data_IF_056934358332
#
_entry.id   IF_056934358332
#
_cell.length_a   1.000
_cell.length_b   1.000
_cell.length_c   1.000
_cell.angle_alpha   90.00
_cell.angle_beta   90.00
_cell.angle_gamma   90.00
#
_symmetry.space_group_name_H-M   'P 1'
#
loop_
_entity.id
_entity.type
_entity.pdbx_description
1 polymer ?
#
# COMPACT_ATOMS: atom_id res chain seq x y z
N UNK A 1 -9.93 -22.31 -13.65
CA UNK A 1 -10.67 -21.88 -11.80
C UNK A 1 -9.43 -22.29 -11.22
N UNK A 2 -8.70 -23.24 -11.17
CA UNK A 2 -8.56 -24.67 -10.54
C UNK A 2 -7.01 -23.70 -10.33
N UNK A 3 -6.38 -23.53 -11.37
CA UNK A 3 -4.62 -22.42 -11.17
C UNK A 3 -4.99 -21.42 -10.05
N UNK A 4 -6.14 -20.63 -10.05
CA UNK A 4 -6.55 -19.42 -9.57
C UNK A 4 -6.89 -19.69 -8.08
N UNK A 5 -7.40 -20.79 -7.81
CA UNK A 5 -7.79 -20.91 -6.73
C UNK A 5 -6.81 -21.51 -5.48
N UNK A 6 -5.85 -22.30 -6.24
CA UNK A 6 -4.67 -22.73 -5.52
C UNK A 6 -3.45 -21.00 -5.58
N UNK A 7 -3.32 -20.43 -6.26
CA UNK A 7 -2.69 -19.55 -6.24
C UNK A 7 -3.05 -18.40 -5.24
N UNK A 8 -4.50 -18.03 -5.04
CA UNK A 8 -5.01 -17.18 -4.36
C UNK A 8 -4.56 -17.86 -2.79
N UNK A 9 -5.15 -19.03 -2.64
CA UNK A 9 -5.01 -19.92 -1.42
C UNK A 9 -3.28 -19.47 -0.50
N UNK A 10 -2.47 -20.03 -1.69
CA UNK A 10 -0.88 -19.88 -1.27
C UNK A 10 -0.32 -18.31 -1.23
N UNK A 11 -1.14 -17.14 -1.85
CA UNK A 11 -1.13 -15.89 -1.35
C UNK A 11 -1.57 -15.98 -0.27
N UNK A 12 -2.31 -15.87 -0.32
CA UNK A 12 -2.62 -15.51 1.41
C UNK A 12 -2.35 -16.37 2.74
N UNK A 13 -1.83 -17.50 2.15
CA UNK A 13 -0.90 -18.15 3.21
C UNK A 13 0.50 -17.22 3.26
N UNK A 14 0.98 -17.02 2.27
CA UNK A 14 2.86 -16.14 1.86
C UNK A 14 2.57 -15.10 2.54
N UNK A 15 1.10 -14.21 2.44
CA UNK A 15 1.12 -12.63 2.95
C UNK A 15 1.01 -13.07 4.35
N UNK A 16 0.67 -13.75 5.00
CA UNK A 16 0.13 -14.54 6.32
C UNK A 16 1.63 -14.48 7.32
N UNK A 17 2.41 -15.39 6.53
CA UNK A 17 3.78 -15.75 6.78
C UNK A 17 5.09 -14.85 7.05
N UNK A 18 4.73 -13.71 5.51
CA UNK A 18 5.66 -12.64 5.14
C UNK A 18 5.31 -11.85 6.18
N UNK A 19 4.08 -11.36 6.54
CA UNK A 19 3.71 -10.37 7.63
C UNK A 19 4.08 -11.03 9.22
N UNK A 20 4.15 -11.94 9.81
CA UNK A 20 4.71 -12.64 10.87
C UNK A 20 6.08 -12.17 10.65
N UNK A 21 6.68 -12.84 9.87
CA UNK A 21 8.34 -12.96 9.88
C UNK A 21 8.89 -11.20 10.04
N UNK A 22 8.42 -10.12 9.19
CA UNK A 22 8.02 -8.90 9.48
C UNK A 22 8.02 -8.38 10.83
N UNK A 23 7.16 -8.89 11.41
CA UNK A 23 6.79 -8.39 12.60
C UNK A 23 7.70 -8.70 13.87
N UNK A 24 7.93 -10.26 13.46
CA UNK A 24 9.13 -10.85 14.56
C UNK A 24 10.47 -9.90 14.07
N UNK A 25 10.81 -9.65 13.27
CA UNK A 25 12.06 -8.79 12.70
C UNK A 25 11.85 -7.21 13.81
N UNK A 26 10.89 -6.74 13.32
CA UNK A 26 10.62 -5.44 14.23
C UNK A 26 10.98 -5.54 15.34
N UNK A 27 9.86 -6.26 15.98
CA UNK A 27 9.46 -6.01 16.88
C UNK A 27 10.39 -6.70 18.26
N UNK A 28 11.19 -7.77 17.60
CA UNK A 28 12.00 -8.36 18.58
C UNK A 28 13.51 -8.39 18.66
N UNK A 29 14.05 -8.26 17.45
CA UNK A 29 15.14 -7.77 17.09
C UNK A 29 15.65 -6.74 17.36
N UNK A 30 17.18 -6.22 18.07
CA UNK A 30 17.82 -4.86 18.22
C UNK A 30 18.16 -4.31 17.13
N UNK A 31 18.64 -3.02 16.73
CA UNK A 31 18.12 -2.24 15.61
C UNK A 31 19.75 -2.61 14.63
N UNK A 32 20.78 -3.12 15.12
CA UNK A 32 22.34 -3.55 14.96
C UNK A 32 21.61 -5.03 14.23
N UNK A 33 20.99 -5.77 14.66
CA UNK A 33 20.64 -7.40 14.24
C UNK A 33 19.27 -7.56 13.45
N UNK A 34 18.69 -6.04 13.28
CA UNK A 34 17.29 -6.37 12.10
C UNK A 34 18.02 -5.82 10.70
N UNK A 35 18.80 -5.34 10.35
CA UNK A 35 19.62 -5.81 9.28
C UNK A 35 19.77 -6.78 8.72
N UNK A 36 20.73 -7.38 9.27
CA UNK A 36 21.04 -8.46 9.44
C UNK A 36 20.07 -9.45 8.84
N UNK A 37 18.69 -10.34 9.92
CA UNK A 37 17.79 -10.58 9.72
C UNK A 37 16.87 -10.05 8.51
N UNK A 38 16.63 -8.92 8.06
CA UNK A 38 15.97 -8.93 6.52
C UNK A 38 16.74 -9.49 5.61
N UNK A 39 17.98 -8.83 5.64
CA UNK A 39 18.83 -8.93 4.39
C UNK A 39 19.05 -10.79 4.24
N UNK A 40 19.11 -11.33 5.71
CA UNK A 40 19.10 -13.15 5.38
C UNK A 40 17.47 -13.89 5.10
N UNK A 41 16.64 -12.66 5.53
CA UNK A 41 14.83 -13.36 5.18
C UNK A 41 15.33 -12.66 3.68
N UNK A 42 15.46 -11.91 3.16
CA UNK A 42 15.32 -11.12 1.81
C UNK A 42 16.15 -12.35 0.66
N UNK A 43 17.48 -13.21 1.19
CA UNK A 43 18.26 -13.80 0.79
C UNK A 43 17.89 -15.53 0.58
N UNK A 44 17.00 -15.68 1.88
CA UNK A 44 16.73 -17.41 2.09
C UNK A 44 15.10 -17.39 2.01
N UNK A 45 14.28 -16.71 0.71
CA UNK A 45 12.82 -16.79 1.47
C UNK A 45 12.35 -18.15 1.03
N UNK A 46 12.65 -18.09 0.17
CA UNK A 46 12.34 -20.39 -0.31
C UNK A 46 12.44 -21.09 0.51
N UNK A 47 13.25 -20.73 1.65
CA UNK A 47 13.93 -21.86 2.84
C UNK A 47 12.58 -21.58 3.69
N UNK A 48 12.78 -20.27 3.84
CA UNK A 48 11.61 -19.63 5.23
C UNK A 48 9.96 -19.79 5.02
N UNK A 49 9.77 -20.54 3.67
CA UNK A 49 8.37 -20.94 3.96
C UNK A 49 7.74 -22.41 3.90
N UNK A 50 9.25 -23.01 5.34
CA UNK A 50 8.77 -24.66 5.17
C UNK A 50 7.49 -24.85 6.04
N UNK A 51 6.40 -24.51 5.45
CA UNK A 51 5.32 -25.41 5.71
C UNK A 51 4.90 -25.92 4.76
N UNK A 52 4.85 -27.31 4.83
CA UNK A 52 4.37 -28.04 4.01
C UNK A 52 3.12 -28.03 2.72
N UNK A 53 2.12 -27.40 4.06
CA UNK A 53 1.07 -26.94 2.80
C UNK A 53 1.53 -25.98 2.08
N UNK A 54 1.61 -24.93 2.39
CA UNK A 54 2.55 -23.37 1.45
C UNK A 54 3.13 -23.86 0.21
N UNK A 55 4.40 -24.92 0.59
CA UNK A 55 4.92 -25.51 -0.36
C UNK A 55 4.33 -26.32 -1.64
N UNK A 56 3.11 -27.27 -0.96
CA UNK A 56 2.50 -28.24 -2.37
C UNK A 56 1.54 -26.97 -2.66
N UNK A 57 1.01 -26.12 -2.33
CA UNK A 57 0.15 -25.25 -3.08
C UNK A 57 0.93 -24.41 -3.93
N UNK A 58 2.09 -23.65 -3.68
CA UNK A 58 3.28 -23.26 -4.85
C UNK A 58 3.61 -24.25 -5.37
N UNK A 59 3.70 -25.34 -5.38
CA UNK A 59 4.27 -26.89 -6.31
C UNK A 59 2.79 -26.96 -6.83
N UNK A 60 1.82 -26.80 -6.42
CA UNK A 60 0.87 -27.15 -7.49
C UNK A 60 -0.06 -26.19 -8.55
N UNK A 61 0.22 -24.82 -8.44
CA UNK A 61 0.60 -23.88 -8.69
C UNK A 61 1.36 -23.57 -10.27
N UNK A 62 2.56 -23.66 -10.02
CA UNK A 62 3.71 -24.51 -11.15
C UNK A 62 3.05 -25.41 -11.60
N UNK A 63 3.37 -26.42 -11.31
CA UNK A 63 2.55 -27.64 -12.25
C UNK A 63 1.18 -27.29 -12.94
N UNK A 64 0.48 -26.87 -12.21
CA UNK A 64 -1.05 -26.41 -13.41
C UNK A 64 -0.71 -25.83 -14.10
N UNK A 65 0.15 -24.12 -14.27
CA UNK A 65 0.92 -23.29 -14.94
C UNK A 65 1.30 -24.30 -16.03
N UNK A 66 2.39 -24.97 -16.08
CA UNK A 66 2.87 -25.69 -17.12
C UNK A 66 1.91 -26.70 -17.72
N UNK A 67 0.84 -27.59 -17.49
CA UNK A 67 0.05 -27.91 -18.13
C UNK A 67 -1.00 -27.72 -18.54
N UNK A 68 -1.58 -26.34 -18.17
CA UNK A 68 -2.15 -25.15 -19.09
C UNK A 68 -1.45 -24.62 -20.71
N UNK A 69 -0.41 -24.53 -20.33
CA UNK A 69 0.71 -23.62 -20.72
C UNK A 69 0.46 -24.61 -22.71
N UNK A 70 1.13 -25.88 -22.03
CA UNK A 70 1.01 -26.86 -22.86
C UNK A 70 -0.42 -27.55 -23.50
N UNK A 71 -1.52 -27.66 -22.95
CA UNK A 71 -2.87 -28.05 -23.22
C UNK A 71 -3.26 -27.22 -24.09
N UNK A 72 -3.61 -25.48 -23.77
CA UNK A 72 -4.42 -25.01 -23.99
C UNK A 72 -3.14 -23.43 -24.70
N UNK A 73 -2.17 -23.03 -24.07
CA UNK A 73 -1.30 -22.39 -24.66
C UNK A 73 -1.31 -21.21 -23.89
N UNK A 74 -1.61 -21.09 -22.39
CA UNK A 74 -2.00 -20.32 -21.34
C UNK A 74 -0.50 -19.51 -20.55
N UNK A 75 -0.42 -18.70 -21.01
CA UNK A 75 1.11 -18.10 -21.05
C UNK A 75 0.71 -17.23 -19.97
N UNK A 76 1.33 -17.95 -18.40
CA UNK A 76 1.32 -17.03 -17.67
C UNK A 76 2.81 -16.92 -16.39
N UNK A 77 3.73 -16.94 -17.77
CA UNK A 77 5.51 -16.51 -17.41
C UNK A 77 5.83 -15.77 -18.60
N UNK A 78 6.28 -14.55 -18.60
CA UNK A 78 7.18 -14.26 -19.62
C UNK A 78 8.20 -15.24 -19.91
N UNK A 79 9.34 -15.12 -18.94
CA UNK A 79 10.48 -16.28 -19.56
C UNK A 79 10.37 -17.61 -19.59
N UNK A 80 9.19 -18.32 -19.09
CA UNK A 80 8.83 -19.85 -19.39
C UNK A 80 8.01 -20.21 -20.07
N UNK A 81 7.12 -19.29 -20.40
CA UNK A 81 5.61 -19.10 -21.57
C UNK A 81 5.55 -18.14 -22.90
N UNK A 82 6.83 -17.14 -23.01
CA UNK A 82 6.87 -16.35 -23.82
C UNK A 82 5.43 -15.42 -23.58
N UNK A 83 4.90 -14.74 -22.49
CA UNK A 83 3.78 -13.68 -22.27
C UNK A 83 4.53 -12.64 -22.57
N UNK A 84 4.06 -11.45 -23.69
CA UNK A 84 4.17 -10.49 -24.38
C UNK A 84 4.92 -9.78 -23.41
N UNK A 85 4.44 -9.32 -21.94
CA UNK A 85 5.46 -7.91 -20.99
C UNK A 85 4.75 -9.31 -19.90
N UNK A 86 5.23 -8.45 -18.78
CA UNK A 86 5.56 -8.44 -16.93
C UNK A 86 4.08 -8.38 -16.69
N UNK A 87 2.87 -7.52 -17.68
CA UNK A 87 1.90 -6.67 -17.04
C UNK A 87 0.81 -8.37 -17.04
N UNK A 88 -0.68 -8.01 -17.53
CA UNK A 88 -1.41 -9.21 -16.82
C UNK A 88 -1.42 -10.06 -17.98
N UNK A 89 -1.07 -11.38 -17.48
CA UNK A 89 -1.24 -13.05 -17.79
C UNK A 89 0.04 -13.54 -17.22
N UNK A 90 0.98 -12.55 -16.90
CA UNK A 90 2.33 -13.10 -16.41
C UNK A 90 2.66 -13.37 -14.55
N UNK A 91 1.63 -13.21 -14.14
CA UNK A 91 1.78 -13.82 -12.81
C UNK A 91 2.46 -14.24 -12.15
N UNK A 92 2.87 -15.82 -12.70
CA UNK A 92 3.55 -16.81 -11.92
C UNK A 92 5.17 -15.95 -12.21
N UNK A 93 5.33 -15.23 -12.46
CA UNK A 93 7.14 -14.48 -12.29
C UNK A 93 6.72 -13.49 -11.02
N UNK A 94 5.67 -13.48 -10.30
CA UNK A 94 5.50 -12.52 -9.15
C UNK A 94 5.76 -13.73 -8.00
N UNK A 95 5.54 -14.94 -8.24
CA UNK A 95 4.81 -15.69 -7.21
C UNK A 95 5.65 -15.96 -6.12
N UNK A 96 7.15 -15.64 -5.87
CA UNK A 96 7.78 -15.59 -5.12
C UNK A 96 8.31 -14.40 -4.43
N UNK A 97 7.61 -13.19 -5.18
CA UNK A 97 7.90 -12.00 -4.59
C UNK A 97 7.23 -11.47 -3.01
N UNK A 98 8.07 -11.43 -2.43
CA UNK A 98 7.95 -10.78 -0.70
C UNK A 98 6.49 -10.15 -0.84
N UNK A 99 5.68 -10.26 0.38
CA UNK A 99 4.46 -9.34 0.25
C UNK A 99 4.20 -8.86 1.78
N UNK A 100 5.53 -7.98 2.07
CA UNK A 100 5.97 -7.42 3.14
C UNK A 100 6.67 -6.16 2.66
N UNK A 101 7.22 -5.09 3.86
CA UNK A 101 8.10 -4.14 4.05
C UNK A 101 9.62 -4.58 3.53
N UNK A 102 10.11 -5.75 3.57
CA UNK A 102 11.31 -6.03 3.79
C UNK A 102 12.32 -5.51 3.22
N UNK A 103 11.78 -5.46 1.48
CA UNK A 103 12.76 -4.60 0.57
C UNK A 103 12.95 -3.22 0.86
N UNK A 104 11.58 -2.77 1.21
CA UNK A 104 11.93 -1.22 1.54
C UNK A 104 12.51 -0.98 3.25
N UNK A 105 12.14 -1.74 3.80
CA UNK A 105 12.82 -2.09 5.11
C UNK A 105 14.60 -1.90 5.46
N UNK A 106 15.44 -2.95 4.16
CA UNK A 106 16.38 -3.21 4.28
C UNK A 106 16.92 -2.04 3.53
N UNK A 107 16.44 -1.43 2.30
CA UNK A 107 16.90 0.15 1.74
C UNK A 107 16.81 1.03 2.66
N UNK A 108 15.52 1.51 3.11
CA UNK A 108 15.83 2.71 4.49
C UNK A 108 16.86 2.41 5.38
N UNK A 109 16.92 1.17 6.38
CA UNK A 109 17.81 0.50 7.04
C UNK A 109 19.13 1.28 6.42
N UNK A 110 20.03 0.45 5.43
CA UNK A 110 21.19 1.01 4.43
C UNK A 110 21.25 2.23 3.88
N UNK A 111 20.08 3.56 3.76
CA UNK A 111 20.42 5.16 3.62
C UNK A 111 20.62 5.51 4.99
N UNK A 112 19.68 4.71 6.25
CA UNK A 112 20.09 5.24 7.52
C UNK A 112 21.26 5.29 8.69
N UNK A 113 22.13 4.06 7.92
CA UNK A 113 23.34 3.53 8.56
C UNK A 113 24.89 4.12 7.90
N UNK A 114 24.32 5.36 6.74
CA UNK A 114 24.91 6.49 6.02
C UNK A 114 25.07 7.91 7.00
N UNK A 115 24.08 7.52 7.30
CA UNK A 115 23.92 9.07 8.39
C UNK A 115 25.48 8.87 9.35
N UNK A 116 26.29 10.39 9.19
CA UNK A 116 27.18 9.84 10.16
C UNK A 116 26.83 10.52 11.74
N UNK A 117 25.71 11.36 11.93
CA UNK A 117 25.37 11.45 13.21
C UNK A 117 24.86 10.83 14.08
N UNK A 118 25.13 9.87 15.01
CA UNK A 118 24.44 8.72 15.80
C UNK A 118 23.41 9.60 16.11
N UNK A 119 23.06 10.54 16.46
CA UNK A 119 21.69 11.12 17.32
C UNK A 119 20.60 11.03 15.91
N UNK A 120 21.34 11.77 14.82
CA UNK A 120 20.32 11.63 13.64
C UNK A 120 20.34 10.45 12.88
N UNK A 121 20.75 9.57 12.92
CA UNK A 121 20.53 8.34 12.60
C UNK A 121 19.85 7.44 13.39
N UNK A 122 19.86 7.30 14.87
CA UNK A 122 18.71 7.20 15.58
C UNK A 122 17.54 7.44 15.53
N UNK A 123 17.35 9.02 15.48
CA UNK A 123 15.89 9.41 15.04
C UNK A 123 15.38 8.70 13.64
N UNK A 124 15.75 8.78 12.79
CA UNK A 124 15.73 8.23 11.28
C UNK A 124 15.69 7.03 11.75
N UNK A 125 16.28 6.17 12.19
CA UNK A 125 15.92 4.34 12.07
C UNK A 125 14.42 4.47 13.18
N UNK A 126 14.07 5.48 14.50
CA UNK A 126 13.06 5.40 14.59
C UNK A 126 11.71 5.92 13.88
N UNK A 127 11.92 6.84 13.03
CA UNK A 127 10.61 7.35 12.07
C UNK A 127 10.11 6.24 11.41
N UNK A 128 11.23 5.20 10.74
CA UNK A 128 11.28 4.13 10.00
C UNK A 128 10.41 2.91 10.79
N UNK A 129 11.26 2.81 11.85
CA UNK A 129 10.44 1.68 12.54
C UNK A 129 9.33 1.77 13.38
N UNK A 130 8.77 2.72 13.58
CA UNK A 130 7.75 3.44 14.53
C UNK A 130 6.73 4.35 13.42
N UNK A 131 6.93 4.16 12.00
CA UNK A 131 5.83 5.13 11.20
C UNK A 131 4.92 5.18 11.69
N UNK A 132 4.32 4.31 12.22
CA UNK A 132 2.44 4.27 12.65
C UNK A 132 2.07 4.63 13.73
N UNK A 133 3.42 4.99 14.97
CA UNK A 133 3.21 5.28 16.08
C UNK A 133 3.59 6.83 16.10
N UNK A 134 2.12 7.36 16.07
CA UNK A 134 2.56 9.15 15.73
C UNK A 134 2.14 10.06 17.51
N UNK A 135 2.37 8.80 18.47
CA UNK A 135 1.91 9.37 20.22
C UNK A 135 0.43 9.82 20.11
N UNK A 136 0.50 10.38 20.93
CA UNK A 136 -0.84 11.06 21.71
C UNK A 136 -1.10 12.07 20.96
N UNK A 137 -2.81 11.87 20.28
CA UNK A 137 -3.22 12.46 19.19
C UNK A 137 -2.75 12.89 17.87
N UNK A 138 -1.93 11.93 17.18
CA UNK A 138 -1.82 11.54 16.20
C UNK A 138 -2.79 10.28 14.95
N UNK A 139 -3.00 10.47 14.11
CA UNK A 139 -3.80 9.46 13.44
C UNK A 139 -2.68 9.11 12.55
N UNK A 140 -2.60 7.57 12.38
CA UNK A 140 -1.83 7.24 11.15
C UNK A 140 -2.97 6.00 10.35
N UNK A 141 -3.47 6.17 9.10
CA UNK A 141 -4.28 5.92 8.39
C UNK A 141 -3.60 5.12 7.20
N UNK A 142 -3.90 3.96 7.19
CA UNK A 142 -3.42 2.69 5.68
C UNK A 142 -4.78 2.12 5.20
N UNK A 143 -5.26 3.51 4.10
CA UNK A 143 -6.64 2.99 3.55
C UNK A 143 -6.59 1.99 2.87
N UNK A 144 -5.24 0.88 2.30
CA UNK A 144 -5.26 0.19 1.07
C UNK A 144 -5.90 -0.85 2.04
N UNK A 145 -6.01 -1.15 3.85
CA UNK A 145 -6.59 -2.62 4.21
C UNK A 145 -7.86 -2.42 4.32
N UNK A 146 -8.51 -3.70 4.31
CA UNK A 146 -10.36 -3.66 4.79
C UNK A 146 -10.57 -3.04 5.51
N UNK A 147 -9.82 -3.27 7.10
CA UNK A 147 -10.07 -2.66 8.29
C UNK A 147 -10.22 -1.86 8.59
N UNK A 148 -10.06 -0.35 7.40
CA UNK A 148 -9.77 0.62 7.50
C UNK A 148 -11.32 0.95 6.65
N UNK A 149 -11.92 0.24 6.17
CA UNK A 149 -13.03 0.44 4.83
C UNK A 149 -14.58 1.56 5.78
N UNK A 150 -14.26 1.34 7.03
CA UNK A 150 -15.37 1.54 8.22
C UNK A 150 -15.35 3.13 8.46
N UNK A 151 -14.18 4.09 8.08
CA UNK A 151 -13.48 5.11 7.97
C UNK A 151 -14.20 6.21 6.78
N UNK A 152 -14.20 5.33 5.98
CA UNK A 152 -14.49 5.61 4.28
C UNK A 152 -16.35 6.06 4.00
N UNK A 153 -16.76 7.55 3.64
CA UNK A 153 -18.09 7.95 3.85
C UNK A 153 -17.99 8.67 2.42
N UNK A 154 -19.05 7.56 2.02
CA UNK A 154 -19.38 7.68 0.35
C UNK A 154 -20.32 8.45 0.01
N UNK A 155 -20.96 9.74 0.09
CA UNK A 155 -22.25 10.61 -0.24
C UNK A 155 -23.04 10.57 -1.08
N UNK A 156 -22.37 9.43 -2.46
CA UNK A 156 -23.20 9.52 -3.54
C UNK A 156 -24.52 8.93 -3.36
N UNK A 157 -25.26 9.45 -4.36
CA UNK A 157 -26.47 8.90 -3.95
C UNK A 157 -26.51 7.98 -5.32
N UNK A 158 -26.58 6.59 -5.19
CA UNK A 158 -26.40 5.75 -5.40
C UNK A 158 -27.64 5.52 -7.10
N UNK A 159 -28.48 6.30 -6.61
CA UNK A 159 -29.58 6.77 -8.21
C UNK A 159 -28.57 7.28 -9.18
N UNK A 160 -27.49 8.16 -9.22
CA UNK A 160 -27.32 8.48 -10.10
C UNK A 160 -26.01 7.96 -10.88
N UNK A 161 -25.64 6.39 -10.39
CA UNK A 161 -24.42 5.95 -10.67
C UNK A 161 -24.91 4.37 -11.36
N UNK A 162 -24.65 4.89 -12.41
CA UNK A 162 -25.75 3.40 -13.65
C UNK A 162 -24.56 2.53 -13.73
N UNK A 163 -23.88 2.61 -13.33
CA UNK A 163 -22.85 1.28 -12.81
C UNK A 163 -22.83 0.62 -11.76
N UNK A 164 -23.36 1.05 -10.73
CA UNK A 164 -23.20 0.54 -9.24
C UNK A 164 -21.98 0.59 -8.74
N UNK A 165 -20.91 1.24 -9.14
CA UNK A 165 -19.58 1.39 -8.81
C UNK A 165 -19.19 2.61 -8.29
N UNK A 166 -20.12 3.52 -8.36
CA UNK A 166 -19.50 4.87 -7.37
C UNK A 166 -19.64 4.64 -6.11
N UNK A 167 -18.77 4.67 -5.56
CA UNK A 167 -18.37 4.81 -4.01
C UNK A 167 -16.54 4.24 -3.93
N UNK A 168 -16.37 4.80 -2.59
CA UNK A 168 -14.90 4.41 -2.39
C UNK A 168 -14.41 3.03 -2.33
N UNK A 169 -13.79 2.43 -3.19
CA UNK A 169 -13.85 0.75 -3.04
C UNK A 169 -12.08 0.68 -2.12
N UNK A 170 -12.07 -0.22 -1.76
CA UNK A 170 -10.45 -0.62 -1.45
C UNK A 170 -10.10 -1.55 -2.69
N UNK A 171 -8.78 -0.61 -3.72
CA UNK A 171 -7.99 -1.23 -4.34
C UNK A 171 -6.74 -1.58 -3.95
N UNK A 172 -6.91 -3.21 -3.81
CA UNK A 172 -5.52 -3.62 -3.67
C UNK A 172 -4.76 -3.74 -5.05
N UNK A 173 -3.25 -3.28 -4.64
CA UNK A 173 -2.75 -3.03 -5.84
C UNK A 173 -2.03 -5.28 -6.34
N UNK A 174 -1.80 -5.91 -5.19
CA UNK A 174 -1.80 -7.17 -5.53
C UNK A 174 -2.83 -7.38 -6.33
N UNK A 175 -4.53 -6.83 -6.81
CA UNK A 175 -5.37 -7.45 -7.66
C UNK A 175 -6.53 -6.59 -7.47
N UNK A 176 -6.56 -5.32 -7.87
CA UNK A 176 -8.58 -4.91 -8.35
C UNK A 176 -9.11 -6.01 -8.78
N UNK A 177 -8.46 -6.92 -9.93
CA UNK A 177 -9.21 -7.59 -10.45
C UNK A 177 -8.87 -9.00 -10.64
N UNK A 178 -8.61 -9.30 -9.00
CA UNK A 178 -8.27 -10.27 -8.10
C UNK A 178 -7.41 -11.42 -8.44
N UNK A 179 -6.26 -11.19 -9.34
CA UNK A 179 -5.00 -11.60 -10.02
C UNK A 179 -3.95 -11.05 -9.84
N UNK A 180 -3.09 -11.50 -8.25
CA UNK A 180 -1.44 -10.34 -8.34
C UNK A 180 -0.83 -10.65 -9.45
N UNK A 181 -0.41 -9.50 -10.23
CA UNK A 181 -0.03 -8.66 -11.48
C UNK A 181 1.81 -8.75 -11.44
N UNK A 182 2.62 -9.17 -12.27
CA UNK A 182 3.75 -8.78 -12.38
C UNK A 182 4.07 -7.82 -12.24
N UNK A 183 3.42 -6.81 -12.60
CA UNK A 183 3.39 -5.47 -12.15
C UNK A 183 3.64 -5.41 -11.28
N UNK A 184 2.87 -5.99 -9.68
CA UNK A 184 3.26 -5.62 -8.47
C UNK A 184 4.78 -5.46 -8.09
N UNK A 185 4.97 -6.43 -8.77
CA UNK A 185 7.12 -6.36 -8.55
C UNK A 185 7.48 -5.05 -8.85
N UNK A 186 7.35 -4.57 -10.31
CA UNK A 186 7.43 -3.01 -10.65
C UNK A 186 6.90 -1.99 -10.29
N UNK A 187 5.72 -2.14 -9.48
CA UNK A 187 5.25 -1.12 -8.57
C UNK A 187 6.16 -1.22 -7.19
N UNK A 188 6.61 -1.82 -6.56
CA UNK A 188 7.60 -1.75 -5.63
C UNK A 188 8.70 -0.69 -5.38
N UNK A 189 8.61 -0.22 -6.62
CA UNK A 189 9.94 0.88 -6.33
C UNK A 189 9.35 2.09 -7.45
N UNK A 190 9.44 3.13 -6.70
CA UNK A 190 9.92 4.36 -7.82
C UNK A 190 10.97 5.14 -7.93
N UNK A 191 11.42 5.30 -9.09
CA UNK A 191 12.45 5.79 -9.56
C UNK A 191 13.67 5.01 -9.31
N UNK A 192 13.66 3.73 -9.20
CA UNK A 192 14.70 2.87 -8.39
C UNK A 192 14.79 1.99 -6.96
N UNK A 193 13.83 3.25 -6.32
CA UNK A 193 13.93 2.59 -5.00
C UNK A 193 12.50 1.98 -4.43
N UNK A 194 12.64 0.96 -3.56
CA UNK A 194 11.80 0.67 -3.27
C UNK A 194 10.97 1.00 -1.93
N UNK A 195 9.53 0.82 -2.34
CA UNK A 195 8.76 1.37 -1.69
C UNK A 195 7.37 0.75 -0.59
N UNK A 196 6.95 0.54 0.18
CA UNK A 196 6.18 -0.23 1.47
C UNK A 196 4.90 -0.26 0.67
N UNK A 197 4.59 -1.27 1.03
CA UNK A 197 3.68 -2.10 0.50
C UNK A 197 2.10 -1.41 0.75
N UNK A 198 2.12 -0.37 1.36
CA UNK A 198 0.97 0.39 1.74
C UNK A 198 1.11 1.07 0.73
N UNK A 199 1.72 1.65 -0.03
CA UNK A 199 1.44 2.34 -1.30
C UNK A 199 0.77 1.71 -2.48
N UNK A 200 0.93 0.04 -2.45
CA UNK A 200 0.47 -0.72 -3.38
C UNK A 200 -1.18 -0.06 -3.38
N UNK A 201 -1.48 -0.48 -2.00
CA UNK A 201 -2.77 -0.31 -1.55
C UNK A 201 -3.38 0.86 -1.86
N UNK A 202 -4.98 0.83 -2.04
CA UNK A 202 -5.50 2.15 -1.81
C UNK A 202 -7.14 2.54 -1.55
N UNK A 203 -7.47 3.56 -1.16
CA UNK A 203 -9.00 3.69 -1.20
C UNK A 203 -9.01 4.62 -2.53
N UNK A 204 -10.24 4.08 -3.36
CA UNK A 204 -10.39 4.58 -4.75
C UNK A 204 -11.82 5.16 -4.35
N UNK A 205 -11.99 6.48 -4.81
CA UNK A 205 -13.12 7.26 -5.49
C UNK A 205 -13.13 7.19 -7.07
N UNK A 206 -14.31 6.49 -7.29
CA UNK A 206 -14.35 6.46 -8.67
C UNK A 206 -15.12 8.02 -9.80
N UNK A 207 -14.84 8.16 -11.10
CA UNK A 207 -15.54 9.45 -11.49
C UNK A 207 -15.44 10.00 -11.04
N UNK A 208 -16.45 11.39 -11.04
CA UNK A 208 -16.43 12.62 -10.13
C UNK A 208 -17.27 12.27 -8.71
N UNK A 209 -17.24 11.28 -8.46
CA UNK A 209 -17.50 11.34 -6.96
C UNK A 209 -15.97 11.65 -5.85
N UNK A 210 -16.61 12.30 -4.78
CA UNK A 210 -15.06 12.79 -4.01
C UNK A 210 -15.48 11.84 -2.67
N UNK A 211 -14.10 11.51 -2.84
CA UNK A 211 -13.83 10.49 -1.39
C UNK A 211 -13.70 11.30 -0.37
N UNK A 212 -14.62 10.82 0.49
CA UNK A 212 -14.66 11.88 2.06
C UNK A 212 -14.47 10.54 2.96
N UNK A 213 -13.40 11.63 4.38
CA UNK A 213 -13.08 10.34 5.08
C UNK A 213 -13.33 11.26 6.60
N UNK A 214 -13.58 10.72 8.00
CA UNK A 214 -13.85 11.17 8.84
C UNK A 214 -12.83 11.15 9.89
N UNK A 215 -12.20 11.99 10.71
CA UNK A 215 -11.09 11.56 11.90
C UNK A 215 -11.86 12.39 13.40
N UNK A 216 -11.41 11.62 14.24
CA UNK A 216 -12.20 11.97 15.43
C UNK A 216 -11.13 11.97 16.52
N UNK A 217 -11.06 13.02 17.35
CA UNK A 217 -9.85 12.85 18.72
C UNK A 217 -8.92 14.01 18.53
N UNK A 218 -9.39 14.38 17.35
CA UNK A 218 -8.32 15.76 17.49
C UNK A 218 -8.49 17.07 18.52
N UNK A 219 -7.20 17.58 18.50
CA UNK A 219 -7.25 18.88 19.40
C UNK A 219 -7.41 19.95 18.86
N UNK A 220 -8.97 20.50 18.83
CA UNK A 220 -9.10 21.75 18.58
C UNK A 220 -7.81 23.30 18.53
N UNK A 221 -7.26 23.24 19.68
CA UNK A 221 -6.22 23.73 20.07
C UNK A 221 -4.86 23.85 19.09
N UNK A 222 -4.98 22.94 18.51
CA UNK A 222 -3.46 22.33 17.81
C UNK A 222 -3.63 22.92 16.70
N UNK A 223 -2.37 22.93 15.48
CA UNK A 223 -2.53 22.52 14.31
C UNK A 223 -1.71 21.51 14.18
N UNK A 224 -1.90 21.04 12.77
CA UNK A 224 -1.56 19.39 12.57
C UNK A 224 -0.66 19.67 11.03
N UNK A 225 0.23 18.59 10.88
CA UNK A 225 1.46 18.50 9.63
C UNK A 225 -0.01 16.89 9.33
N UNK A 226 -0.55 17.14 7.70
CA UNK A 226 -0.78 16.50 7.36
C UNK A 226 -0.16 15.81 5.93
N UNK A 227 0.14 14.22 5.91
CA UNK A 227 1.17 13.83 4.68
C UNK A 227 -0.24 12.65 4.20
N UNK A 228 0.03 12.55 2.90
CA UNK A 228 -1.21 11.67 2.17
C UNK A 228 -0.04 11.17 1.16
N UNK A 229 -0.26 9.78 1.05
CA UNK A 229 0.69 9.45 -0.55
C UNK A 229 -0.86 9.04 -1.35
N UNK A 230 -0.44 9.34 -2.76
CA UNK A 230 -1.62 9.05 -3.84
C UNK A 230 -0.64 8.41 -4.51
N UNK A 231 -1.01 7.21 -4.59
CA UNK A 231 -0.64 5.72 -5.11
C UNK A 231 -0.26 5.97 -6.35
N UNK A 232 -1.42 7.30 -7.44
CA UNK A 232 -1.89 6.84 -8.65
C UNK A 232 -1.04 6.73 -9.59
N UNK A 233 -0.88 5.61 -10.64
CA UNK A 233 0.12 5.44 -12.00
C UNK A 233 0.32 6.58 -12.75
N UNK A 234 -0.87 6.84 -12.67
CA UNK A 234 -1.08 8.23 -13.94
C UNK A 234 -1.92 9.54 -13.69
N UNK A 235 -0.78 10.08 -13.20
CA UNK A 235 -0.58 11.64 -13.12
C UNK A 235 -2.19 12.47 -12.94
N UNK A 236 -2.65 12.23 -11.75
CA UNK A 236 -3.79 12.83 -11.93
C UNK A 236 -4.35 14.30 -11.52
N UNK A 237 -5.48 14.84 -11.07
CA UNK A 237 -5.51 15.75 -10.55
C UNK A 237 -5.83 15.47 -9.20
N UNK A 238 -6.04 16.11 -8.19
CA UNK A 238 -6.66 16.40 -6.95
C UNK A 238 -6.93 17.68 -5.88
N UNK A 239 -7.60 17.79 -5.60
CA UNK A 239 -8.14 19.01 -4.64
C UNK A 239 -8.54 18.26 -3.47
N UNK A 240 -7.94 19.03 -2.64
CA UNK A 240 -8.30 18.41 -0.57
C UNK A 240 -9.04 19.48 -0.05
N UNK A 241 -10.05 19.26 0.80
CA UNK A 241 -10.73 20.04 1.22
C UNK A 241 -11.18 19.72 2.76
N UNK A 242 -10.35 20.64 3.81
CA UNK A 242 -11.11 20.42 5.20
C UNK A 242 -12.72 20.71 5.70
N UNK A 243 -13.49 20.18 6.19
CA UNK A 243 -14.49 20.48 6.90
C UNK A 243 -15.61 21.39 5.95
N UNK A 244 -15.19 21.14 4.27
CA UNK A 244 -16.10 21.38 3.30
C UNK A 244 -15.98 22.78 2.70
N UNK A 245 -15.07 23.94 3.73
CA UNK A 245 -14.57 25.02 3.41
C UNK A 245 -13.15 25.21 3.35
N UNK A 246 -12.41 24.57 4.02
CA UNK A 246 -10.88 24.78 3.59
C UNK A 246 -10.19 24.07 2.95
N UNK A 247 -9.52 25.13 2.00
CA UNK A 247 -9.22 24.16 0.76
C UNK A 247 -7.40 24.06 1.35
N UNK A 248 -7.35 22.45 2.22
CA UNK A 248 -5.81 22.29 2.06
C UNK A 248 -4.78 22.26 0.90
N UNK A 249 -4.94 21.85 0.18
CA UNK A 249 -4.31 21.90 -1.61
C UNK A 249 -5.51 22.34 -2.61
N UNK A 250 -5.22 23.02 -3.66
CA UNK A 250 -6.13 23.45 -4.95
C UNK A 250 -5.43 22.47 -5.66
N UNK A 251 -6.09 22.13 -7.03
CA UNK A 251 -5.63 21.04 -7.93
C UNK A 251 -4.18 20.99 -8.39
N UNK A 252 -3.40 19.79 -7.91
CA UNK A 252 -2.22 19.60 -7.84
C UNK A 252 -2.29 18.22 -8.49
N UNK A 253 -0.79 17.90 -9.65
CA UNK A 253 -0.99 16.33 -10.30
C UNK A 253 -0.47 15.72 -8.58
N UNK A 254 -1.11 14.79 -8.78
CA UNK A 254 -0.80 13.35 -8.21
C UNK A 254 -0.14 12.24 -8.73
N UNK A 255 0.30 11.22 -8.03
CA UNK A 255 0.85 9.92 -8.56
C UNK A 255 2.77 10.07 -8.43
N UNK A 256 3.23 10.59 -7.70
CA UNK A 256 4.64 10.88 -7.68
C UNK A 256 5.21 9.55 -6.50
N UNK A 257 3.86 8.62 -5.97
CA UNK A 257 4.26 7.53 -4.68
C UNK A 257 5.34 8.31 -3.48
N UNK A 258 5.04 9.02 -2.99
CA UNK A 258 5.83 10.25 -2.34
C UNK A 258 4.93 10.33 -1.28
N UNK A 259 5.16 10.56 -0.21
CA UNK A 259 4.09 11.36 1.04
C UNK A 259 4.51 13.20 0.94
N UNK A 260 3.27 13.93 0.60
CA UNK A 260 3.03 15.27 0.34
C UNK A 260 2.69 15.86 1.90
N UNK A 261 3.14 16.73 2.15
CA UNK A 261 3.22 17.35 3.14
C UNK A 261 2.13 18.87 3.28
N UNK A 262 0.99 18.70 3.84
CA UNK A 262 0.19 19.97 4.23
C UNK A 262 -0.04 20.30 5.39
N UNK A 263 -0.46 21.32 5.93
CA UNK A 263 -0.75 21.35 6.99
C UNK A 263 -2.37 21.99 7.25
N UNK A 264 -2.54 21.37 8.36
CA UNK A 264 -4.37 22.19 9.04
C UNK A 264 -3.86 22.67 10.03
N UNK A 265 -4.16 24.36 9.64
CA UNK A 265 -4.33 25.26 10.74
C UNK A 265 -5.10 25.43 12.09
N UNK A 266 -4.98 26.19 12.96
CA UNK A 266 -5.57 25.69 13.99
C UNK A 266 -6.98 26.49 13.70
N UNK A 267 -7.86 26.07 14.59
CA UNK A 267 -9.69 26.41 14.11
C UNK A 267 -10.28 25.61 12.85
N UNK A 268 -9.31 25.07 12.14
CA UNK A 268 -10.04 23.96 11.03
C UNK A 268 -10.99 22.91 11.96
N UNK A 269 -10.21 22.31 13.02
CA UNK A 269 -10.76 21.28 13.71
C UNK A 269 -11.59 21.70 14.12
N UNK A 270 -12.84 20.99 14.62
CA UNK A 270 -14.32 21.54 14.63
C UNK A 270 -14.44 20.49 15.78
N UNK A 271 -14.75 21.08 17.27
CA UNK A 271 -15.14 19.70 18.53
C UNK A 271 -15.04 18.58 17.95
N UNK A 272 -13.07 18.17 18.02
CA UNK A 272 -12.55 17.11 17.99
C UNK A 272 -12.42 16.15 16.59
N UNK A 273 -13.22 16.68 15.29
CA UNK A 273 -13.88 16.22 14.09
C UNK A 273 -13.17 17.26 13.32
N UNK A 274 -12.54 16.16 11.96
CA UNK A 274 -12.24 16.31 10.70
C UNK A 274 -12.90 15.86 9.36
N UNK A 275 -13.09 16.22 8.63
CA UNK A 275 -13.76 15.83 7.28
C UNK A 275 -12.64 16.29 6.45
N UNK A 276 -12.46 15.73 5.69
CA UNK A 276 -11.03 15.59 4.65
C UNK A 276 -11.70 14.80 3.27
N UNK A 277 -12.05 15.96 2.27
CA UNK A 277 -12.78 15.23 1.21
C UNK A 277 -11.81 16.11 0.14
N UNK A 278 -11.78 14.98 -0.61
CA UNK A 278 -10.86 14.20 -1.72
C UNK A 278 -11.84 15.20 -3.43
N UNK A 279 -11.65 15.55 -4.22
CA UNK A 279 -12.49 16.25 -5.41
C UNK A 279 -11.40 15.44 -6.56
N UNK A 280 -11.52 14.52 -7.18
CA UNK A 280 -10.95 13.96 -8.36
C UNK A 280 -10.91 14.63 -9.78
N UNK A 281 -10.06 15.39 -10.26
CA UNK A 281 -10.34 15.95 -12.04
C UNK A 281 -10.18 15.02 -13.05
N UNK A 282 -11.09 14.12 -13.48
CA UNK A 282 -10.95 13.54 -14.48
C UNK A 282 -12.34 11.89 -13.84
N UNK A 283 -11.97 11.40 -15.33
CA UNK A 283 -13.36 9.97 -14.84
C UNK A 283 -12.67 9.08 -14.04
N UNK A 284 -11.17 8.65 -13.51
CA UNK A 284 -10.98 7.62 -12.90
C UNK A 284 -11.13 8.06 -11.38
N UNK A 285 -10.99 9.27 -11.09
CA UNK A 285 -11.54 9.81 -9.45
C UNK A 285 -10.27 9.80 -8.79
N UNK A 286 -10.24 9.71 -7.89
CA UNK A 286 -8.96 10.21 -6.88
C UNK A 286 -8.64 8.84 -6.02
N UNK A 287 -7.31 8.57 -5.72
CA UNK A 287 -6.83 7.22 -4.83
C UNK A 287 -5.83 7.87 -3.86
N UNK A 288 -6.13 7.25 -2.81
CA UNK A 288 -5.48 7.83 -1.12
C UNK A 288 -4.81 6.18 -0.68
N UNK A 289 -3.44 6.34 -0.46
CA UNK A 289 -3.02 4.86 0.23
C UNK A 289 -2.85 5.28 1.89
N UNK A 290 -2.63 6.14 2.30
CA UNK A 290 -1.76 6.52 3.26
C UNK A 290 -1.53 7.80 3.81
N UNK A 291 -2.30 8.22 5.13
CA UNK A 291 -2.28 9.50 5.84
C UNK A 291 -1.44 9.42 7.36
N UNK A 292 -0.93 10.48 7.47
CA UNK A 292 -0.56 10.70 8.94
C UNK A 292 -1.61 12.49 9.09
N UNK A 293 -1.86 12.54 10.33
CA UNK A 293 -2.10 13.45 10.97
C UNK A 293 -1.18 13.83 12.27
N UNK A 294 -0.61 14.73 12.14
CA UNK A 294 0.60 14.60 13.67
C UNK A 294 0.26 15.99 13.89
N UNK A 295 0.03 16.19 15.27
CA UNK A 295 -0.11 17.50 15.89
C UNK A 295 1.14 18.12 15.89
N UNK A 296 1.27 19.61 15.95
CA UNK A 296 2.13 20.32 15.83
C UNK A 296 2.43 20.51 17.64
#
# INVERSE_FOLDING_TARGET
PLLRAYYDAYIHRKLIQDKEIEKQIIDYLPPNEKRKAIKRYLTHQKETYADPTTTELRQNCVMLSEELYKSIGLKSSVQKHGAAHKGRGAFMDAIDESLNDSKWLAHQIETTTSIESELERSKSMRSILNRNELGKGGIYDNLGTPDQIGQVVNPVDIKYDPTGLSGSRSGFGIAMDGMPRSQTVEIKEHEGQPIPMAWLTCVEAIYHTPLILFYEGLDNSKAYDLHIVYPSRIGKKAKLIANKEFVIHDWIKTGDKAPMSFIIPIGIIQKGKLELQWIGGGERGIQVAELWITPQ
#
